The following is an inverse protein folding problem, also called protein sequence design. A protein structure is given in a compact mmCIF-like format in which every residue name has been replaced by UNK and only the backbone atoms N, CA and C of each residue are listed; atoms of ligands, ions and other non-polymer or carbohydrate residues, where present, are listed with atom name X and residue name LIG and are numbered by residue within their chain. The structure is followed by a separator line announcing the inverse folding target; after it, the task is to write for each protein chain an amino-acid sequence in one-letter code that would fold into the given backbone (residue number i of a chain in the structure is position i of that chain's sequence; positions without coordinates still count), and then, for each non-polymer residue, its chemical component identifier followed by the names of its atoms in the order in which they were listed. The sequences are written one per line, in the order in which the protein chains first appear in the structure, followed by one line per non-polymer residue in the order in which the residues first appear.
data_IF_993926640479
#
_entry.id   IF_993926640479
#
_cell.length_a   1.000
_cell.length_b   1.000
_cell.length_c   1.000
_cell.angle_alpha   90.00
_cell.angle_beta   90.00
_cell.angle_gamma   90.00
#
_symmetry.space_group_name_H-M   'P 1'
#
loop_
_entity.id
_entity.type
_entity.pdbx_description
1 polymer ?
#
# COMPACT_ATOMS: atom_id res chain seq x y z
N UNK A 1 0.81 -7.32 -5.95
CA UNK A 1 1.77 -7.21 -6.95
C UNK A 1 2.83 -6.99 -5.65
N UNK A 2 3.26 -6.13 -4.40
CA UNK A 2 4.47 -6.32 -4.05
C UNK A 2 4.79 -7.41 -3.49
N UNK A 3 3.81 -8.52 -3.48
CA UNK A 3 3.95 -9.82 -2.57
C UNK A 3 4.83 -10.35 -3.30
N UNK A 4 5.36 -10.17 -4.46
CA UNK A 4 6.54 -11.10 -5.28
C UNK A 4 7.93 -10.76 -5.31
N UNK A 5 7.63 -9.59 -4.31
CA UNK A 5 9.02 -9.37 -3.97
C UNK A 5 9.98 -10.04 -2.97
N UNK A 6 8.71 -10.68 -1.76
CA UNK A 6 8.97 -11.36 -0.73
C UNK A 6 9.51 -12.60 -1.33
N UNK A 7 8.56 -13.36 -2.13
CA UNK A 7 9.44 -14.36 -3.00
C UNK A 7 10.83 -14.16 -3.18
N UNK A 8 11.06 -13.50 -4.19
CA UNK A 8 12.23 -13.08 -4.86
C UNK A 8 13.50 -12.35 -3.96
N UNK A 9 12.56 -11.58 -3.52
CA UNK A 9 14.18 -11.15 -1.81
C UNK A 9 14.49 -12.59 -0.91
N UNK A 10 13.10 -13.49 -0.85
CA UNK A 10 13.47 -14.53 0.37
C UNK A 10 14.36 -15.29 -0.71
N UNK A 11 14.03 -15.74 -1.40
CA UNK A 11 14.91 -16.91 -2.33
C UNK A 11 16.23 -16.13 -2.45
N UNK A 12 16.83 -14.89 -3.28
CA UNK A 12 17.41 -14.10 -3.15
C UNK A 12 18.54 -13.96 -2.08
N UNK A 13 18.49 -14.05 -0.77
CA UNK A 13 18.52 -13.55 0.31
C UNK A 13 19.37 -15.19 1.21
N UNK A 14 18.41 -16.29 0.57
CA UNK A 14 18.70 -17.34 1.15
C UNK A 14 19.83 -18.12 0.40
N UNK A 15 19.94 -17.79 -1.33
CA UNK A 15 20.96 -17.97 -2.05
C UNK A 15 22.34 -17.42 -2.01
N UNK A 16 22.20 -16.34 -0.48
CA UNK A 16 23.43 -15.36 -0.64
C UNK A 16 23.86 -14.35 -1.71
N UNK A 17 22.44 -14.14 -2.94
CA UNK A 17 22.76 -13.30 -4.10
C UNK A 17 22.01 -11.88 -3.46
N UNK A 18 22.96 -11.37 -2.84
CA UNK A 18 22.21 -9.88 -1.77
C UNK A 18 22.02 -8.89 -2.87
N UNK A 19 23.40 -8.84 -4.09
CA UNK A 19 22.79 -7.58 -4.17
C UNK A 19 21.48 -7.60 -5.65
N UNK A 20 20.72 -8.85 -5.57
CA UNK A 20 19.99 -9.00 -6.61
C UNK A 20 18.46 -8.19 -5.79
N UNK A 21 18.64 -7.94 -4.23
CA UNK A 21 17.54 -7.79 -3.81
C UNK A 21 17.23 -6.12 -4.30
N UNK A 22 18.13 -5.32 -4.02
CA UNK A 22 18.03 -4.31 -4.96
C UNK A 22 17.70 -3.95 -5.82
N UNK A 23 18.21 -5.13 -6.89
CA UNK A 23 17.52 -5.18 -8.48
C UNK A 23 15.97 -5.52 -8.21
N UNK A 24 15.55 -6.34 -7.76
CA UNK A 24 14.23 -6.51 -7.14
C UNK A 24 13.29 -5.84 -6.96
N UNK A 25 14.42 -5.16 -6.30
CA UNK A 25 12.77 -3.92 -5.09
C UNK A 25 12.84 -2.62 -6.90
N UNK A 26 13.68 -2.29 -7.46
CA UNK A 26 14.12 -1.64 -8.19
C UNK A 26 12.66 -2.05 -9.90
N UNK A 27 12.58 -3.03 -9.85
CA UNK A 27 12.14 -3.87 -10.85
C UNK A 27 10.70 -3.65 -10.82
N UNK A 28 9.96 -4.27 -8.67
CA UNK A 28 8.76 -3.87 -8.27
C UNK A 28 8.55 -2.73 -8.42
N UNK A 29 9.31 -1.72 -8.17
CA UNK A 29 9.07 -0.01 -7.54
C UNK A 29 8.48 0.22 -9.32
N UNK A 30 9.08 -0.27 -10.36
CA UNK A 30 8.50 0.17 -11.84
C UNK A 30 7.56 -0.46 -12.42
N UNK A 31 7.11 -1.55 -11.71
CA UNK A 31 6.12 -2.51 -12.22
C UNK A 31 4.92 -1.56 -11.59
N UNK A 32 5.08 -1.55 -9.80
CA UNK A 32 3.83 -0.87 -9.38
C UNK A 32 3.47 0.12 -10.24
N UNK A 33 4.62 1.16 -10.53
CA UNK A 33 4.19 2.77 -10.70
C UNK A 33 3.27 2.72 -11.98
N UNK A 34 4.06 1.45 -12.78
CA UNK A 34 3.16 1.28 -14.22
C UNK A 34 1.73 1.15 -14.35
N UNK A 35 1.63 -0.40 -13.10
CA UNK A 35 0.41 -0.63 -12.67
C UNK A 35 -0.61 0.62 -11.91
N UNK A 36 0.01 1.17 -11.25
CA UNK A 36 -0.83 2.55 -10.36
C UNK A 36 -1.40 3.44 -11.57
N UNK A 37 -1.05 3.78 -12.89
CA UNK A 37 -1.91 4.36 -13.96
C UNK A 37 -2.94 3.51 -14.28
N UNK A 38 -2.94 2.47 -14.66
CA UNK A 38 -4.66 2.27 -14.91
C UNK A 38 -5.34 1.92 -13.42
N UNK A 39 -4.77 2.08 -12.91
CA UNK A 39 -5.52 1.93 -11.07
C UNK A 39 -6.53 3.75 -10.87
N UNK A 40 -5.01 4.86 -11.39
CA UNK A 40 -5.60 6.13 -11.41
C UNK A 40 -6.47 6.31 -12.17
N UNK A 41 -6.43 6.08 -13.42
CA UNK A 41 -7.86 6.25 -13.90
C UNK A 41 -9.26 5.30 -13.75
N UNK A 42 -8.95 4.01 -13.33
CA UNK A 42 -10.30 3.88 -12.77
C UNK A 42 -10.91 4.53 -11.43
N UNK A 43 -10.10 4.97 -10.52
CA UNK A 43 -10.09 5.96 -9.22
C UNK A 43 -11.08 7.35 -9.93
N UNK A 44 -10.44 8.06 -10.85
CA UNK A 44 -10.94 9.10 -11.60
C UNK A 44 -12.04 9.05 -12.30
N UNK A 45 -12.54 7.57 -12.48
CA UNK A 45 -14.02 6.94 -12.89
C UNK A 45 -15.05 6.58 -11.69
N UNK A 46 -14.35 6.73 -10.37
CA UNK A 46 -15.32 6.13 -9.51
C UNK A 46 -16.83 6.35 -9.39
N UNK A 47 -17.37 7.95 -10.12
CA UNK A 47 -18.41 7.81 -9.80
C UNK A 47 -19.06 7.62 -10.73
N UNK A 48 -19.09 7.21 -12.12
CA UNK A 48 -19.53 6.58 -13.21
C UNK A 48 -19.70 5.54 -12.85
N UNK A 49 -18.43 4.65 -12.06
CA UNK A 49 -18.62 3.19 -11.63
C UNK A 49 -19.52 2.88 -10.33
N UNK A 50 -19.61 4.09 -9.80
CA UNK A 50 -20.80 3.87 -9.28
C UNK A 50 -22.11 4.00 -8.92
N UNK A 51 -22.77 4.73 -9.83
CA UNK A 51 -23.58 5.37 -10.28
C UNK A 51 -24.24 4.17 -11.23
N UNK A 52 -23.03 3.32 -12.03
CA UNK A 52 -23.93 2.10 -13.02
C UNK A 52 -24.20 1.09 -12.09
N UNK A 53 -23.63 1.25 -10.74
CA UNK A 53 -24.10 0.00 -10.00
C UNK A 53 -25.33 0.16 -8.58
N UNK A 54 -25.80 1.61 -9.16
CA UNK A 54 -26.96 1.98 -8.48
C UNK A 54 -27.15 2.55 -7.51
N UNK A 55 -25.88 3.13 -7.22
CA UNK A 55 -25.39 4.44 -6.02
C UNK A 55 -25.66 5.68 -6.29
N UNK A 56 -26.30 6.60 -5.30
CA UNK A 56 -26.89 7.81 -5.49
C UNK A 56 -25.66 8.49 -5.66
N UNK A 57 -26.22 9.81 -6.75
CA UNK A 57 -25.28 10.52 -7.24
C UNK A 57 -24.49 11.51 -7.06
N UNK A 58 -24.88 11.73 -5.63
CA UNK A 58 -24.42 12.49 -4.36
C UNK A 58 -23.21 11.96 -3.53
N UNK A 59 -23.31 10.78 -3.12
CA UNK A 59 -22.59 9.94 -2.71
C UNK A 59 -21.67 9.59 -3.66
N UNK A 60 -21.63 9.62 -4.82
CA UNK A 60 -20.87 9.19 -6.27
C UNK A 60 -20.01 10.08 -6.28
N UNK A 61 -20.47 11.57 -6.24
CA UNK A 61 -19.54 12.51 -6.32
C UNK A 61 -18.81 12.96 -5.23
N UNK A 62 -18.86 12.62 -4.36
CA UNK A 62 -18.29 12.56 -2.65
C UNK A 62 -16.99 11.74 -2.95
N UNK A 63 -17.31 10.10 -3.31
CA UNK A 63 -16.35 9.24 -3.40
C UNK A 63 -15.28 9.61 -4.88
N UNK A 64 -16.04 10.07 -5.75
CA UNK A 64 -14.73 10.14 -6.42
C UNK A 64 -14.05 11.45 -6.20
N UNK A 65 -14.38 12.33 -5.45
CA UNK A 65 -13.59 13.57 -5.34
C UNK A 65 -12.35 12.88 -4.49
N UNK A 66 -13.13 12.70 -3.13
CA UNK A 66 -11.57 11.43 -2.71
C UNK A 66 -11.12 10.75 -2.90
N UNK A 67 -11.41 9.77 -3.85
CA UNK A 67 -10.63 8.89 -5.06
C UNK A 67 -9.68 9.86 -5.60
N UNK A 68 -9.72 10.69 -6.24
CA UNK A 68 -8.87 11.52 -7.20
C UNK A 68 -8.06 12.56 -6.05
N UNK A 69 -8.19 12.45 -5.26
CA UNK A 69 -7.39 13.73 -4.23
C UNK A 69 -6.14 12.09 -3.71
N UNK A 70 -6.65 10.79 -3.44
CA UNK A 70 -5.75 9.46 -3.60
C UNK A 70 -4.95 9.32 -4.24
N UNK A 71 -5.39 9.76 -5.53
CA UNK A 71 -4.51 9.32 -6.71
C UNK A 71 -3.13 9.33 -6.35
N UNK A 72 -2.65 10.88 -5.66
CA UNK A 72 -0.85 10.81 -5.40
C UNK A 72 -0.23 9.42 -4.25
N UNK A 73 -1.47 9.00 -3.50
CA UNK A 73 -0.76 8.19 -2.64
C UNK A 73 -0.73 7.51 -3.15
N UNK A 74 -1.15 6.64 -4.13
CA UNK A 74 -1.39 5.47 -5.02
C UNK A 74 0.02 4.89 -4.84
N UNK A 75 0.47 5.97 -5.86
CA UNK A 75 1.80 5.60 -6.13
C UNK A 75 3.21 5.73 -5.06
N UNK A 76 2.66 6.44 -3.83
CA UNK A 76 3.35 7.00 -2.62
C UNK A 76 3.71 5.25 -2.09
N UNK A 77 2.12 4.79 -1.87
CA UNK A 77 1.90 2.95 -1.57
C UNK A 77 3.24 2.52 -2.24
N UNK A 78 2.57 2.22 -3.32
CA UNK A 78 3.35 1.20 -4.05
C UNK A 78 5.34 1.25 -3.97
N UNK A 79 5.51 2.19 -3.58
CA UNK A 79 7.01 3.21 -3.43
C UNK A 79 7.22 2.01 -1.90
N UNK A 80 6.31 2.39 -1.34
CA UNK A 80 6.61 2.27 0.29
C UNK A 80 6.31 1.01 0.15
N UNK A 81 5.59 0.20 -0.24
CA UNK A 81 5.26 -1.16 -0.22
C UNK A 81 6.96 -2.00 -0.56
N UNK A 82 7.51 -1.68 -1.67
CA UNK A 82 8.69 -2.17 -1.88
C UNK A 82 9.79 -1.76 -1.23
N UNK A 83 10.20 -0.61 -0.35
CA UNK A 83 11.04 -0.53 0.26
C UNK A 83 10.66 -1.26 1.91
N UNK A 84 9.62 -1.32 2.02
CA UNK A 84 9.26 -2.19 3.66
C UNK A 84 9.51 -3.68 3.06
N UNK A 85 9.01 -4.10 2.18
CA UNK A 85 9.39 -5.67 2.03
C UNK A 85 11.11 -5.72 1.53
N UNK A 86 11.28 -5.14 1.28
CA UNK A 86 13.05 -4.90 0.47
C UNK A 86 13.96 -5.09 2.15
N UNK A 87 13.43 -4.33 3.38
CA UNK A 87 13.93 -4.74 4.54
C UNK A 87 13.64 -5.85 5.40
N UNK A 88 12.37 -5.88 5.41
CA UNK A 88 11.57 -7.50 6.23
C UNK A 88 12.22 -7.91 5.70
N UNK A 89 12.53 -8.51 4.19
CA UNK A 89 13.30 -9.67 3.56
C UNK A 89 14.90 -9.53 4.26
N UNK A 90 15.13 -8.84 4.82
CA UNK A 90 16.57 -8.86 5.56
C UNK A 90 16.05 -9.06 6.66
N UNK A 91 15.50 -9.28 7.91
CA UNK A 91 15.57 -9.07 8.96
C UNK A 91 15.41 -7.42 9.84
N UNK A 92 15.26 -6.28 8.91
CA UNK A 92 15.56 -5.24 9.43
C UNK A 92 14.44 -4.29 9.57
N UNK A 93 13.92 -4.35 10.53
CA UNK A 93 12.57 -3.87 11.01
C UNK A 93 12.71 -2.32 12.05
N UNK A 94 13.70 -2.00 12.33
CA UNK A 94 14.00 -0.53 13.46
C UNK A 94 13.38 0.49 12.35
N UNK A 95 13.61 0.63 11.08
CA UNK A 95 13.40 1.61 10.69
C UNK A 95 11.54 1.78 10.47
N UNK A 96 11.02 0.67 9.86
CA UNK A 96 9.60 0.19 10.14
C UNK A 96 8.99 0.92 11.41
N UNK A 97 9.43 0.39 12.47
CA UNK A 97 9.14 1.18 14.04
C UNK A 97 9.24 2.93 13.54
N UNK A 98 10.23 3.44 13.13
CA UNK A 98 9.82 5.04 13.18
C UNK A 98 8.26 5.19 12.66
N UNK A 99 7.68 4.52 11.94
CA UNK A 99 5.94 4.45 11.55
C UNK A 99 5.44 5.04 12.68
N UNK A 100 5.65 4.61 14.06
CA UNK A 100 5.19 5.34 14.70
C UNK A 100 5.43 6.92 15.12
N UNK A 101 6.21 7.58 14.80
CA UNK A 101 6.76 9.22 14.90
C UNK A 101 5.83 9.28 13.43
N UNK A 102 5.42 8.55 12.79
CA UNK A 102 4.93 9.34 10.92
C UNK A 102 3.27 8.97 11.72
N UNK A 103 2.72 8.13 12.25
CA UNK A 103 1.66 7.99 13.31
C UNK A 103 1.49 9.44 13.84
N UNK A 104 2.11 9.85 14.32
CA UNK A 104 1.76 10.80 15.54
C UNK A 104 2.03 12.10 14.13
N UNK A 105 2.66 12.17 13.42
CA UNK A 105 2.61 13.57 12.34
C UNK A 105 1.03 13.44 11.79
N UNK A 106 0.83 12.35 11.17
CA UNK A 106 -0.27 12.01 10.73
C UNK A 106 -1.17 12.63 11.06
N UNK A 107 -1.30 12.59 12.57
CA UNK A 107 -2.58 13.06 13.38
C UNK A 107 -2.25 14.58 13.00
N UNK A 108 -1.67 14.78 13.42
CA UNK A 108 -1.25 16.17 13.38
C UNK A 108 -2.06 17.02 11.57
N UNK A 109 -1.44 16.59 10.67
CA UNK A 109 -1.50 16.86 9.25
C UNK A 109 -2.92 16.92 9.70
N UNK A 110 -3.30 15.50 9.57
CA UNK A 110 -5.06 15.12 9.73
C UNK A 110 -5.66 16.46 10.34
N UNK A 111 -5.35 16.79 11.45
CA UNK A 111 -6.11 17.69 12.26
C UNK A 111 -6.20 19.03 11.40
N UNK A 112 -4.93 19.37 10.98
CA UNK A 112 -4.99 20.88 10.32
C UNK A 112 -5.71 20.58 8.73
N UNK A 113 -5.25 19.84 8.18
CA UNK A 113 -5.80 19.53 6.81
C UNK A 113 -7.36 19.39 6.71
N UNK A 114 -8.04 18.41 7.89
CA UNK A 114 -9.40 18.77 7.66
C UNK A 114 -10.31 19.45 8.49
N UNK A 115 -9.58 19.76 9.41
CA UNK A 115 -10.48 20.63 10.13
C UNK A 115 -9.91 22.24 10.19
N UNK A 116 -8.79 22.40 10.00
CA UNK A 116 -8.00 24.15 9.65
C UNK A 116 -8.11 24.34 8.66
N UNK A 117 -8.19 23.77 7.53
CA UNK A 117 -8.00 24.13 6.37
C UNK A 117 -9.02 24.43 5.40
N UNK A 118 -10.54 24.62 6.11
CA UNK A 118 -11.50 23.52 5.04
C UNK A 118 -12.00 22.61 3.62
N UNK A 119 -10.63 21.93 3.68
CA UNK A 119 -10.59 20.81 2.77
C UNK A 119 -11.16 19.31 3.33
N UNK A 120 -12.14 19.05 4.65
CA UNK A 120 -12.95 18.35 5.19
C UNK A 120 -12.24 17.23 4.36
N UNK A 121 -12.86 16.21 3.60
CA UNK A 121 -12.39 14.53 3.24
C UNK A 121 -11.40 14.91 2.69
N UNK A 122 -11.32 15.77 1.43
CA UNK A 122 -10.19 16.20 0.48
C UNK A 122 -8.99 16.18 1.37
N UNK A 123 -8.98 16.97 2.53
CA UNK A 123 -7.72 17.06 3.58
C UNK A 123 -7.27 15.51 3.83
N UNK A 124 -8.14 14.46 4.36
CA UNK A 124 -7.97 13.29 4.86
C UNK A 124 -7.13 12.85 3.69
N UNK A 125 -7.59 12.94 2.16
CA UNK A 125 -6.69 12.36 1.55
C UNK A 125 -5.64 12.97 0.87
N UNK A 126 -5.23 13.63 1.14
CA UNK A 126 -4.01 14.69 1.34
C UNK A 126 -3.13 14.63 2.50
N UNK A 127 -3.45 14.18 3.58
CA UNK A 127 -2.75 13.99 4.96
C UNK A 127 -2.10 12.51 4.58
N UNK A 128 -3.18 11.70 3.78
CA UNK A 128 -2.70 10.55 3.72
C UNK A 128 -1.77 10.32 2.43
N UNK A 129 -1.31 11.10 1.40
CA UNK A 129 -0.74 10.94 0.57
C UNK A 129 0.70 11.61 1.44
N UNK A 130 0.71 12.75 1.74
CA UNK A 130 2.08 13.23 2.47
C UNK A 130 2.44 12.24 3.98
N UNK A 131 1.73 11.91 4.70
CA UNK A 131 2.57 11.00 5.39
C UNK A 131 3.09 9.03 4.25
N UNK A 132 2.43 9.33 3.27
CA UNK A 132 3.22 8.07 2.65
C UNK A 132 4.28 8.76 2.03
N UNK A 133 3.91 9.86 1.21
CA UNK A 133 6.08 10.12 0.69
C UNK A 133 6.47 10.24 1.60
N UNK A 134 6.34 11.41 3.57
CA UNK A 134 7.20 10.97 4.24
C UNK A 134 8.06 9.52 4.22
N UNK A 135 6.95 8.52 4.59
CA UNK A 135 7.61 7.10 4.87
C UNK A 135 8.45 6.84 3.48
N UNK A 136 7.97 7.09 2.37
CA UNK A 136 8.86 6.65 1.21
C UNK A 136 10.63 7.25 1.29
N UNK A 137 10.30 8.39 1.51
CA UNK A 137 11.64 9.42 1.93
C UNK A 137 12.76 9.21 2.92
N UNK A 138 11.97 8.53 4.18
CA UNK A 138 12.76 8.18 5.39
C UNK A 138 12.96 6.91 4.70
N UNK A 139 12.42 5.87 4.43
CA UNK A 139 12.92 4.73 4.04
C UNK A 139 14.05 4.38 3.36
N UNK A 140 13.72 5.30 1.65
CA UNK A 140 14.68 5.55 0.79
C UNK A 140 16.46 6.09 1.25
N UNK A 141 16.16 6.98 2.06
CA UNK A 141 17.04 7.52 2.44
C UNK A 141 17.94 6.94 4.08
N UNK A 142 16.71 5.73 4.56
CA UNK A 142 17.50 4.95 5.47
C UNK A 142 18.48 3.83 4.01
N UNK A 143 17.84 3.18 2.89
CA UNK A 143 18.14 2.16 2.23
C UNK A 143 19.25 2.81 1.87
N UNK A 144 19.53 3.96 1.33
CA UNK A 144 21.01 4.39 0.30
C UNK A 144 21.80 4.61 1.67
N UNK A 145 22.01 4.75 3.11
CA UNK A 145 22.69 5.74 3.82
C UNK A 145 23.09 4.62 4.81
N UNK A 146 22.37 3.60 5.26
CA UNK A 146 22.28 2.58 6.53
C UNK A 146 23.38 1.36 5.79
N UNK A 147 24.63 1.33 6.95
CA UNK A 147 25.53 0.11 6.53
C UNK A 147 24.56 -1.18 6.25
N UNK A 148 23.31 -1.54 6.83
CA UNK A 148 22.84 -2.44 6.65
C UNK A 148 22.39 -2.89 5.66
N UNK A 149 22.16 -2.13 4.47
CA UNK A 149 21.88 -2.52 3.22
C UNK A 149 22.77 -2.15 2.40
N UNK A 150 24.38 -1.70 2.32
CA UNK A 150 25.25 -2.14 1.53
C UNK A 150 25.60 -2.90 0.84
N UNK A 151 25.74 -4.01 0.97
CA UNK A 151 25.38 -5.27 0.28
C UNK A 151 24.15 -5.48 -0.98
N UNK A 152 23.04 -5.23 -0.51
CA UNK A 152 21.88 -5.56 -0.69
C UNK A 152 21.67 -4.71 -1.68
N UNK A 153 21.57 -3.25 -1.84
CA UNK A 153 21.99 -2.09 -2.06
C UNK A 153 22.86 -1.46 -2.82
N UNK A 154 23.03 -1.80 -4.23
CA UNK A 154 24.18 -1.34 -4.70
C UNK A 154 24.35 -0.05 -5.28
N UNK A 155 23.28 0.73 -5.40
CA UNK A 155 22.54 1.83 -6.73
C UNK A 155 21.64 1.67 -7.49
N UNK A 156 21.22 2.71 -8.15
CA UNK A 156 20.04 2.48 -9.38
C UNK A 156 21.03 1.32 -10.48
N UNK A 157 20.30 0.45 -10.69
CA UNK A 157 20.18 -0.49 -12.12
C UNK A 157 19.37 -0.25 -13.23
N UNK A 158 20.60 -0.73 -14.54
CA UNK A 158 19.09 -1.23 -15.79
C UNK A 158 18.72 -2.56 -15.82
N UNK A 159 19.59 -3.54 -14.86
CA UNK A 159 19.25 -4.80 -14.89
C UNK A 159 17.71 -4.99 -14.20
N UNK A 160 17.32 -3.83 -13.27
CA UNK A 160 16.29 -3.93 -12.73
C UNK A 160 14.71 -3.86 -14.30
N UNK A 161 15.19 -2.85 -15.50
CA UNK A 161 14.49 -3.13 -16.64
C UNK A 161 14.03 -4.44 -17.10
N UNK A 162 15.22 -5.04 -17.28
CA UNK A 162 15.11 -6.90 -17.58
C UNK A 162 14.63 -7.29 -16.97
N UNK A 163 14.02 -8.56 -17.15
CA UNK A 163 13.16 -10.24 -16.32
C UNK A 163 11.94 -9.41 -16.42
N UNK A 164 11.19 -8.16 -16.23
CA UNK A 164 9.95 -8.04 -15.65
C UNK A 164 8.89 -8.77 -16.08
N UNK A 165 8.90 -9.78 -17.49
CA UNK A 165 7.96 -10.57 -17.23
C UNK A 165 7.88 -11.51 -16.25
N UNK A 166 8.89 -12.03 -16.01
CA UNK A 166 8.72 -13.05 -15.23
C UNK A 166 8.31 -12.89 -13.53
N UNK A 167 8.79 -11.31 -13.32
CA UNK A 167 8.77 -10.49 -12.40
C UNK A 167 7.27 -10.57 -12.19
N UNK A 168 6.16 -9.86 -13.33
CA UNK A 168 4.84 -10.05 -13.95
C UNK A 168 3.93 -11.21 -13.62
N UNK A 169 4.66 -12.78 -13.57
CA UNK A 169 4.39 -13.81 -13.59
C UNK A 169 3.99 -14.49 -12.74
N UNK A 170 4.67 -13.96 -11.35
CA UNK A 170 4.43 -13.86 -10.12
C UNK A 170 3.39 -12.77 -9.82
N UNK A 171 3.57 -11.83 -9.88
CA UNK A 171 3.12 -10.60 -9.01
C UNK A 171 1.70 -10.58 -9.42
N UNK A 172 1.40 -10.87 -10.87
CA UNK A 172 -0.17 -10.95 -10.91
C UNK A 172 -1.30 -11.63 -10.69
N UNK A 173 -0.61 -13.33 -10.62
CA UNK A 173 -1.22 -14.23 -9.73
C UNK A 173 -1.50 -13.89 -8.28
N UNK A 174 -0.34 -13.05 -7.80
CA UNK A 174 0.03 -12.91 -6.21
C UNK A 174 -1.79 -11.68 -5.79
N UNK A 175 -1.03 -10.80 -6.69
CA UNK A 175 -2.47 -9.66 -6.79
C UNK A 175 -3.45 -10.04 -6.13
N UNK A 176 -3.92 -10.88 -7.67
CA UNK A 176 -5.25 -11.25 -7.63
C UNK A 176 -5.90 -12.65 -6.66
N UNK A 177 -4.80 -13.21 -5.73
CA UNK A 177 -5.39 -13.78 -4.78
C UNK A 177 -5.33 -12.82 -3.77
N UNK A 178 -4.26 -11.80 -3.43
CA UNK A 178 -4.48 -10.66 -2.87
C UNK A 178 -6.04 -10.19 -3.02
N UNK A 179 -6.25 -9.64 -3.52
CA UNK A 179 -7.86 -9.46 -3.80
C UNK A 179 -8.78 -9.90 -3.59
N UNK A 180 -8.48 -11.39 -4.43
CA UNK A 180 -10.09 -12.44 -3.83
C UNK A 180 -10.13 -12.55 -1.91
N UNK A 181 -8.83 -12.04 -1.32
CA UNK A 181 -8.46 -12.68 -0.28
C UNK A 181 -9.27 -11.37 0.33
N UNK A 182 -9.31 -10.10 -0.40
CA UNK A 182 -9.47 -8.65 0.39
C UNK A 182 -11.30 -9.16 0.24
N UNK A 183 -11.85 -9.29 -0.85
CA UNK A 183 -12.96 -9.39 -1.39
C UNK A 183 -13.68 -10.32 -0.41
N UNK A 184 -13.35 -11.81 -0.03
CA UNK A 184 -14.08 -12.60 0.77
C UNK A 184 -14.13 -11.74 2.06
N UNK A 185 -13.60 -10.99 2.53
CA UNK A 185 -14.14 -10.12 3.73
C UNK A 185 -14.61 -9.19 4.22
N UNK A 186 -14.90 -8.68 2.58
CA UNK A 186 -15.60 -7.18 2.13
C UNK A 186 -17.25 -8.55 2.36
N UNK A 187 -17.51 -9.64 1.41
CA UNK A 187 -18.27 -10.17 1.22
C UNK A 187 -18.93 -10.55 2.95
N UNK A 188 -18.24 -11.05 3.79
CA UNK A 188 -18.88 -11.16 4.79
C UNK A 188 -19.16 -10.68 5.80
N UNK A 189 -18.07 -9.13 5.87
CA UNK A 189 -18.65 -7.78 6.09
C UNK A 189 -20.63 -7.63 5.68
N UNK A 190 -20.63 -7.45 4.42
CA UNK A 190 -21.98 -7.76 4.16
C UNK A 190 -22.89 -8.55 4.44
N UNK A 191 -22.72 -9.63 4.26
CA UNK A 191 -22.80 -10.93 4.75
C UNK A 191 -24.00 -10.64 6.28
N UNK A 192 -22.56 -9.94 7.35
CA UNK A 192 -23.36 -10.04 8.82
C UNK A 192 -24.16 -8.79 8.79
N UNK A 193 -23.88 -7.92 7.95
CA UNK A 193 -25.31 -6.75 7.84
C UNK A 193 -26.56 -7.07 7.63
N UNK A 194 -27.08 -8.08 7.07
CA UNK A 194 -28.45 -8.85 6.94
C UNK A 194 -28.57 -9.94 8.22
N UNK A 195 -27.79 -9.97 9.13
CA UNK A 195 -27.91 -10.82 10.97
C UNK A 195 -28.77 -9.66 11.30
N UNK A 196 -29.69 -10.76 12.17
CA UNK A 196 -30.55 -10.03 13.59
C UNK A 196 -30.56 -8.22 14.00
N UNK A 197 -29.16 -8.37 14.55
CA UNK A 197 -28.48 -7.05 14.90
C UNK A 197 -27.11 -6.95 13.81
N UNK A 198 -27.83 -6.12 13.02
CA UNK A 198 -26.60 -5.36 11.71
C UNK A 198 -25.87 -4.97 12.22
N UNK A 199 -25.89 -3.71 13.09
CA UNK A 199 -25.12 -2.59 13.62
C UNK A 199 -24.37 -3.47 14.90
N UNK A 200 -24.56 -4.39 15.46
CA UNK A 200 -23.78 -5.19 16.58
C UNK A 200 -22.81 -6.22 15.62
N UNK A 201 -23.06 -6.58 14.77
CA UNK A 201 -22.25 -7.65 14.20
C UNK A 201 -21.46 -7.50 13.37
N UNK A 202 -21.84 -6.31 12.18
CA UNK A 202 -21.25 -6.01 11.41
C UNK A 202 -19.89 -4.93 11.44
N UNK A 203 -20.33 -3.96 13.09
CA UNK A 203 -18.84 -3.34 14.01
C UNK A 203 -18.32 -4.32 14.37
N UNK A 204 -18.28 -5.64 15.02
CA UNK A 204 -17.43 -6.68 15.85
C UNK A 204 -16.57 -7.33 14.70
N UNK A 205 -17.14 -7.40 13.58
CA UNK A 205 -16.72 -8.19 12.51
C UNK A 205 -15.73 -7.46 12.05
N UNK A 206 -15.90 -5.63 11.55
CA UNK A 206 -14.89 -4.90 10.99
C UNK A 206 -13.55 -4.56 11.89
N UNK A 207 -14.20 -4.55 13.22
CA UNK A 207 -13.30 -4.73 14.76
C UNK A 207 -12.28 -5.79 14.53
N UNK A 208 -12.48 -7.00 14.40
CA UNK A 208 -11.95 -8.25 14.76
C UNK A 208 -10.76 -7.70 13.24
N UNK A 209 -11.71 -7.80 11.77
CA UNK A 209 -10.73 -7.35 10.64
C UNK A 209 -9.33 -6.27 11.00
N UNK A 210 -9.98 -5.49 11.62
CA UNK A 210 -8.90 -4.01 12.24
C UNK A 210 -7.34 -4.92 13.11
N UNK A 211 -8.15 -5.71 13.88
CA UNK A 211 -7.20 -6.57 15.02
C UNK A 211 -6.17 -7.38 14.32
N UNK A 212 -6.87 -8.17 13.47
CA UNK A 212 -6.02 -8.83 12.31
C UNK A 212 -4.85 -8.48 11.47
N UNK A 213 -5.71 -7.25 10.99
CA UNK A 213 -4.25 -6.47 10.30
C UNK A 213 -3.57 -5.62 11.10
N UNK A 214 -3.38 -5.55 11.85
CA UNK A 214 -2.48 -5.20 12.89
C UNK A 214 -1.99 -6.67 13.23
N UNK A 215 -2.45 -7.21 13.97
CA UNK A 215 -1.18 -8.51 14.44
C UNK A 215 -0.54 -9.02 12.78
N UNK A 216 -1.01 -8.46 11.96
CA UNK A 216 -0.37 -9.64 10.74
C UNK A 216 0.90 -8.64 10.36
N UNK A 217 0.84 -7.19 10.39
CA UNK A 217 1.88 -6.57 10.28
C UNK A 217 2.90 -6.54 11.01
N UNK A 218 2.79 -7.14 12.33
CA UNK A 218 4.08 -7.03 13.14
C UNK A 218 4.35 -8.58 13.52
N UNK A 219 3.97 -9.56 13.07
CA UNK A 219 4.38 -11.02 12.98
C UNK A 219 5.12 -11.20 11.85
N UNK A 220 5.35 -10.68 10.82
CA UNK A 220 6.51 -11.15 10.35
C UNK A 220 8.04 -10.25 9.92
#
# INVERSE_FOLDING_TARGET
MASALDTLCGQGYGAKQYHMLGIHMQRAMLVLLLASIPLAFILAYTSQILMAVGQNPEISMEAKLYACWLIPSLFAYGLLQCHVRFLQTQNIVFPMLTSGITVLLHIIVCWILVYKSDLGTKGAAMATTISYWINVFLLATYVKFSQACKETWTGLSVEALHDVLNFLRLAVPSAFMTCLEYWSFEMVVLLAGLLPNPKLETSVLSIRLAIKNFHFSYSL
#
